data_IF_761637993434
#
_entry.id   IF_761637993434
#
_cell.length_a   1.000
_cell.length_b   1.000
_cell.length_c   1.000
_cell.angle_alpha   90.00
_cell.angle_beta   90.00
_cell.angle_gamma   90.00
#
_symmetry.space_group_name_H-M   'P 1'
#
loop_
_entity.id
_entity.type
_entity.pdbx_description
1 polymer ?
#
# COMPACT_ATOMS: atom_id res chain seq x y z
N UNK A 1 49.99 -38.35 -1.18
CA UNK A 1 49.88 -37.18 -2.77
C UNK A 1 49.06 -36.55 -3.04
N UNK A 2 49.01 -35.15 -3.44
CA UNK A 2 49.52 -34.18 -4.58
C UNK A 2 47.81 -34.67 -6.09
N UNK A 3 46.80 -34.10 -6.17
CA UNK A 3 47.31 -32.53 -6.18
C UNK A 3 46.07 -31.25 -6.17
N UNK A 4 45.94 -30.19 -5.37
CA UNK A 4 44.89 -29.48 -5.69
C UNK A 4 45.20 -28.07 -6.62
N UNK A 5 44.41 -28.17 -7.96
CA UNK A 5 44.90 -27.05 -9.03
C UNK A 5 44.33 -25.79 -8.46
N UNK A 6 45.10 -24.65 -8.31
CA UNK A 6 44.55 -23.54 -8.00
C UNK A 6 44.50 -22.56 -9.48
N UNK A 7 43.19 -22.22 -9.66
CA UNK A 7 43.03 -21.68 -10.43
C UNK A 7 42.68 -20.12 -9.90
N UNK A 8 44.05 -19.29 -10.21
CA UNK A 8 44.47 -17.88 -10.17
C UNK A 8 43.83 -17.18 -11.34
N UNK A 9 42.83 -16.25 -11.66
CA UNK A 9 42.43 -15.26 -12.37
C UNK A 9 42.77 -14.39 -12.22
N UNK A 10 43.88 -13.98 -12.61
CA UNK A 10 44.47 -12.28 -13.06
C UNK A 10 43.60 -11.67 -13.89
N UNK A 11 43.00 -10.95 -13.49
CA UNK A 11 42.54 -9.14 -13.89
C UNK A 11 43.39 -8.10 -14.22
N UNK A 12 43.43 -8.05 -15.21
CA UNK A 12 44.31 -6.86 -16.11
C UNK A 12 44.00 -5.48 -15.57
N UNK A 13 44.78 -4.29 -14.75
CA UNK A 13 44.25 -3.73 -14.80
C UNK A 13 44.46 -2.61 -15.99
N UNK A 14 43.65 -2.23 -16.73
CA UNK A 14 43.60 -1.22 -17.70
C UNK A 14 42.93 0.24 -17.71
N UNK A 15 43.93 0.96 -17.05
CA UNK A 15 43.70 2.55 -16.83
C UNK A 15 42.95 3.65 -18.32
N UNK A 16 41.99 4.13 -18.04
CA UNK A 16 42.31 5.52 -18.69
C UNK A 16 41.38 5.20 -20.17
N UNK A 17 40.07 5.77 -19.98
CA UNK A 17 39.33 6.31 -20.83
C UNK A 17 38.02 7.34 -20.38
N UNK A 18 38.10 8.57 -20.42
CA UNK A 18 36.80 9.54 -20.03
C UNK A 18 36.22 9.55 -21.41
N UNK A 19 34.53 9.05 -21.51
CA UNK A 19 33.87 9.52 -22.55
C UNK A 19 32.25 10.38 -21.55
N UNK A 20 32.60 11.79 -21.55
CA UNK A 20 31.86 12.23 -21.08
C UNK A 20 30.10 11.96 -21.90
N UNK A 21 29.13 12.44 -20.97
CA UNK A 21 27.73 12.17 -22.16
C UNK A 21 27.34 11.46 -22.68
N UNK A 22 26.37 10.44 -22.39
CA UNK A 22 25.04 11.16 -22.08
C UNK A 22 24.27 10.24 -21.56
N UNK A 23 23.75 10.64 -20.41
CA UNK A 23 23.33 9.92 -19.11
C UNK A 23 21.84 8.95 -19.54
N UNK A 24 22.25 8.14 -20.14
CA UNK A 24 20.47 6.70 -19.87
C UNK A 24 21.08 6.63 -18.25
N UNK A 25 20.47 7.16 -17.51
CA UNK A 25 20.14 6.18 -16.41
C UNK A 25 18.74 5.73 -16.44
N UNK A 26 19.20 4.98 -16.67
CA UNK A 26 17.93 3.82 -17.07
C UNK A 26 17.93 2.48 -17.12
N UNK A 27 18.73 1.64 -16.18
CA UNK A 27 19.08 1.07 -15.81
C UNK A 27 19.34 0.32 -14.35
N UNK A 28 18.61 1.30 -13.25
CA UNK A 28 19.00 0.48 -11.61
C UNK A 28 17.24 0.53 -11.17
N UNK A 29 16.19 0.31 -11.67
CA UNK A 29 15.10 0.16 -11.52
C UNK A 29 14.56 -1.47 -11.36
N UNK A 30 16.21 -2.14 -11.35
CA UNK A 30 15.60 -3.84 -11.50
C UNK A 30 15.92 -4.67 -10.27
N UNK A 31 14.59 -4.52 -9.60
CA UNK A 31 13.76 -5.53 -9.22
C UNK A 31 13.87 -5.40 -7.40
N UNK A 32 13.20 -3.63 -7.76
CA UNK A 32 12.88 -3.43 -6.13
C UNK A 32 11.81 -4.20 -5.66
N UNK A 33 12.05 -5.03 -4.28
CA UNK A 33 10.82 -6.25 -4.25
C UNK A 33 9.59 -5.20 -3.58
N UNK A 34 8.56 -5.69 -3.64
CA UNK A 34 7.37 -4.88 -3.54
C UNK A 34 7.34 -4.94 -2.25
N UNK A 35 8.03 -5.39 -1.30
CA UNK A 35 7.96 -5.47 0.10
C UNK A 35 8.95 -4.17 0.62
N UNK A 36 10.08 -4.06 -0.29
CA UNK A 36 11.13 -2.60 -0.09
C UNK A 36 10.46 -1.21 -0.60
N UNK A 37 9.28 -1.27 -1.69
CA UNK A 37 8.81 -0.26 -2.42
C UNK A 37 7.90 0.04 -1.33
N UNK A 38 6.52 -0.67 -0.39
CA UNK A 38 6.42 -0.36 0.83
C UNK A 38 7.49 0.32 1.97
N UNK A 39 8.57 0.13 2.29
CA UNK A 39 9.20 0.44 3.31
C UNK A 39 9.87 1.11 2.76
N UNK A 40 10.06 1.90 1.51
CA UNK A 40 10.51 3.20 1.23
C UNK A 40 9.59 4.25 1.44
N UNK A 41 8.08 3.71 0.81
CA UNK A 41 6.72 5.05 1.07
C UNK A 41 6.68 4.94 2.74
N UNK A 42 6.36 4.18 3.51
CA UNK A 42 6.77 4.07 5.09
C UNK A 42 7.37 4.61 5.78
N UNK A 43 9.33 4.80 4.99
CA UNK A 43 10.31 6.16 5.13
C UNK A 43 9.71 6.96 4.83
N UNK A 44 9.85 7.79 3.82
CA UNK A 44 9.26 9.11 3.26
C UNK A 44 7.96 9.46 3.82
N UNK A 45 6.90 8.77 4.34
CA UNK A 45 5.80 9.01 4.78
C UNK A 45 6.17 9.54 6.82
N UNK A 46 6.73 9.13 7.20
CA UNK A 46 7.20 9.28 8.52
C UNK A 46 8.41 10.21 8.29
N UNK A 47 9.12 10.46 7.97
CA UNK A 47 10.25 11.55 7.38
C UNK A 47 9.07 13.20 7.32
N UNK A 48 8.12 12.97 6.48
CA UNK A 48 7.46 13.67 6.11
C UNK A 48 6.45 14.30 7.39
N UNK A 49 6.27 13.12 7.69
CA UNK A 49 5.41 13.49 9.22
C UNK A 49 6.00 14.55 10.36
N UNK A 50 7.34 14.27 10.17
CA UNK A 50 8.16 14.73 11.02
C UNK A 50 8.86 16.38 10.94
N UNK A 51 9.31 16.34 9.33
CA UNK A 51 9.47 17.86 8.77
C UNK A 51 9.03 18.61 8.71
N UNK A 52 7.56 17.57 7.81
CA UNK A 52 6.93 18.80 7.14
C UNK A 52 7.14 19.35 5.49
N UNK A 53 7.93 18.30 5.26
CA UNK A 53 8.41 18.95 3.79
C UNK A 53 7.64 18.98 2.46
N UNK A 54 6.26 18.50 2.53
CA UNK A 54 4.97 18.32 1.77
C UNK A 54 4.22 19.22 2.30
N UNK A 55 2.68 19.28 1.58
CA UNK A 55 1.92 20.18 1.92
C UNK A 55 1.00 19.23 2.26
N UNK A 56 -0.07 19.56 3.35
CA UNK A 56 -1.34 18.59 4.00
C UNK A 56 -1.74 18.01 3.02
N UNK A 57 -1.77 18.18 1.65
CA UNK A 57 -2.29 17.43 0.77
C UNK A 57 -1.98 16.22 0.11
N UNK A 58 -0.60 16.82 -0.29
CA UNK A 58 0.64 15.76 -0.54
C UNK A 58 0.82 14.71 0.64
N UNK A 59 1.31 15.06 1.85
CA UNK A 59 1.24 14.25 2.83
C UNK A 59 -0.08 13.20 3.06
N UNK A 60 -1.24 13.51 2.65
CA UNK A 60 -2.00 12.90 2.81
C UNK A 60 -2.34 11.63 1.46
N UNK A 61 -2.34 12.55 0.43
CA UNK A 61 -1.33 11.67 -0.53
C UNK A 61 -0.56 10.66 -0.87
N UNK A 62 0.61 11.05 0.10
CA UNK A 62 1.89 9.66 0.39
C UNK A 62 1.22 9.10 1.11
N UNK A 63 -0.10 8.99 2.52
CA UNK A 63 -0.08 8.03 3.50
C UNK A 63 -1.08 7.02 2.57
N UNK A 64 -2.10 7.48 1.49
CA UNK A 64 -2.62 7.14 0.68
C UNK A 64 -2.13 5.75 -0.34
N UNK A 65 -0.97 6.32 -0.61
CA UNK A 65 0.32 5.25 -1.36
C UNK A 65 0.66 4.34 -0.45
N UNK A 66 0.76 4.31 0.52
CA UNK A 66 1.46 3.67 1.47
C UNK A 66 0.51 2.58 2.25
N UNK A 67 -0.44 2.98 2.26
CA UNK A 67 -1.89 2.19 2.58
C UNK A 67 -2.00 1.34 1.09
N UNK A 68 -2.00 2.05 -0.02
CA UNK A 68 -2.24 1.07 -1.09
C UNK A 68 -0.78 -0.16 -1.21
N UNK A 69 0.38 0.39 -1.10
CA UNK A 69 1.05 -0.80 -1.59
C UNK A 69 1.61 -1.79 -0.24
N UNK A 70 1.19 -0.81 0.99
CA UNK A 70 1.14 -2.38 1.95
C UNK A 70 0.26 -3.22 1.43
N UNK A 71 -0.92 -3.14 1.24
CA UNK A 71 -1.93 -3.36 0.78
C UNK A 71 -1.77 -4.43 -0.60
N UNK A 72 -1.11 -4.04 -1.59
CA UNK A 72 -0.75 -4.38 -2.65
C UNK A 72 0.13 -6.16 -2.13
N UNK A 73 1.13 -5.88 -1.76
CA UNK A 73 2.34 -6.70 -0.33
C UNK A 73 1.43 -7.30 -0.28
N UNK A 74 0.49 -7.43 0.84
CA UNK A 74 -0.21 -8.48 1.74
C UNK A 74 -1.12 -8.89 0.79
N UNK A 75 -1.31 -8.73 -0.49
CA UNK A 75 -1.82 -9.71 -1.23
C UNK A 75 -1.11 -10.51 -2.27
N UNK A 76 0.22 -10.36 -2.38
CA UNK A 76 1.27 -10.91 -2.89
C UNK A 76 1.89 -11.86 -1.94
N UNK A 77 2.15 -11.24 -0.73
CA UNK A 77 2.57 -12.16 0.50
C UNK A 77 1.66 -12.52 1.72
N UNK A 78 2.30 -11.77 2.36
CA UNK A 78 1.12 -11.74 3.74
C UNK A 78 1.22 -10.60 4.62
N UNK A 79 -0.47 -10.26 5.25
CA UNK A 79 -0.54 -8.97 5.84
C UNK A 79 0.66 -8.82 7.11
N UNK A 80 0.94 -9.49 7.76
CA UNK A 80 2.07 -9.66 8.43
C UNK A 80 3.47 -9.19 7.91
N UNK A 81 4.04 -10.22 6.50
CA UNK A 81 4.98 -9.44 5.86
C UNK A 81 4.90 -7.85 5.51
N UNK A 82 3.93 -7.59 4.24
CA UNK A 82 3.57 -5.85 4.31
C UNK A 82 3.40 -5.12 6.02
N UNK A 83 3.21 -5.53 6.70
CA UNK A 83 2.93 -4.74 7.89
C UNK A 83 4.46 -4.38 8.68
N UNK A 84 5.21 -5.56 8.57
CA UNK A 84 6.81 -5.31 8.95
C UNK A 84 7.32 -4.54 8.38
N UNK A 85 7.20 -4.51 6.82
CA UNK A 85 7.92 -3.83 5.79
C UNK A 85 7.51 -2.28 6.16
N UNK A 86 6.32 -1.54 6.74
CA UNK A 86 5.13 -0.66 6.51
C UNK A 86 6.45 -0.23 8.10
N UNK A 87 6.24 -0.99 9.17
CA UNK A 87 6.61 -0.35 10.65
C UNK A 87 8.52 -0.22 10.92
N UNK A 88 9.40 -1.22 9.49
CA UNK A 88 10.77 -1.03 9.57
C UNK A 88 10.88 0.65 8.85
N UNK A 89 9.89 0.50 7.64
CA UNK A 89 10.22 2.06 6.86
C UNK A 89 10.03 3.10 7.98
N UNK A 90 8.82 3.25 8.60
CA UNK A 90 8.38 4.01 9.25
C UNK A 90 9.47 4.16 10.86
N UNK A 91 10.15 3.20 11.24
CA UNK A 91 11.69 3.75 12.39
C UNK A 91 12.56 3.95 11.83
N UNK A 92 12.46 3.86 10.33
CA UNK A 92 14.14 4.38 9.87
C UNK A 92 13.68 5.51 9.06
N UNK A 93 12.42 6.16 8.74
CA UNK A 93 11.91 7.19 8.92
C UNK A 93 12.13 8.34 9.69
N UNK A 94 11.76 7.72 11.03
CA UNK A 94 11.91 8.58 12.45
C UNK A 94 13.46 9.18 12.73
N UNK A 95 14.17 8.05 12.19
CA UNK A 95 15.59 8.16 12.62
C UNK A 95 16.09 9.10 11.65
N UNK A 96 15.48 9.07 10.41
CA UNK A 96 16.57 10.32 9.80
C UNK A 96 16.08 11.59 10.13
N UNK A 97 17.11 12.20 9.99
CA UNK A 97 17.41 14.03 10.10
C UNK A 97 16.52 14.38 9.14
N UNK A 98 16.22 15.98 9.89
CA UNK A 98 15.25 16.72 8.53
C UNK A 98 16.52 17.63 8.43
N UNK A 99 16.05 18.12 7.21
CA UNK A 99 17.42 18.63 6.21
C UNK A 99 17.11 18.29 4.73
N UNK A 100 18.10 18.98 3.44
CA UNK A 100 17.74 19.29 2.13
C UNK A 100 17.70 17.60 1.46
N UNK A 101 18.69 16.76 2.33
CA UNK A 101 18.88 15.56 1.57
C UNK A 101 17.26 14.59 2.38
N UNK A 102 16.52 14.59 3.17
CA UNK A 102 15.44 14.26 3.88
C UNK A 102 14.11 14.63 2.53
N UNK A 103 14.46 15.73 2.77
CA UNK A 103 13.48 16.72 1.53
C UNK A 103 13.64 15.68 -0.09
N UNK A 104 14.79 15.85 -0.35
CA UNK A 104 14.95 14.92 -1.64
C UNK A 104 14.39 14.00 -1.82
N UNK A 105 14.53 13.17 -0.62
CA UNK A 105 14.18 11.86 -0.77
C UNK A 105 12.81 11.41 -0.74
N UNK A 106 12.00 12.59 0.03
CA UNK A 106 10.27 12.20 0.06
C UNK A 106 9.58 12.59 -0.93
N UNK A 107 10.48 13.62 -1.91
CA UNK A 107 9.50 14.33 -3.02
C UNK A 107 9.93 13.30 -3.94
N UNK A 108 11.41 13.09 -3.94
CA UNK A 108 11.91 11.80 -5.09
C UNK A 108 10.60 10.63 -4.98
N UNK A 109 10.16 9.78 -3.46
CA UNK A 109 9.38 8.93 -3.59
C UNK A 109 8.56 8.88 -3.72
N UNK A 110 7.45 10.85 -4.19
CA UNK A 110 6.40 10.88 -4.16
C UNK A 110 5.88 10.90 -5.46
N UNK A 111 7.23 11.41 -6.67
CA UNK A 111 7.37 11.40 -7.64
C UNK A 111 7.08 10.12 -8.29
N UNK A 112 8.10 9.49 -7.66
CA UNK A 112 7.94 7.82 -8.05
C UNK A 112 6.61 7.12 -7.86
N UNK A 113 5.93 7.24 -6.86
CA UNK A 113 4.52 6.80 -6.79
C UNK A 113 3.80 7.22 -7.59
N UNK A 114 3.73 8.48 -7.59
CA UNK A 114 2.52 8.88 -8.78
C UNK A 114 2.95 8.37 -10.17
N UNK A 115 4.07 8.05 -10.60
CA UNK A 115 4.35 7.39 -11.79
C UNK A 115 4.31 6.06 -11.67
N UNK A 116 4.44 5.49 -10.87
CA UNK A 116 3.90 3.95 -10.66
C UNK A 116 2.86 3.67 -10.86
N UNK A 117 1.68 4.60 -10.10
CA UNK A 117 0.25 4.43 -10.26
C UNK A 117 -0.72 5.57 -11.54
N UNK A 118 -0.13 6.32 -12.39
CA UNK A 118 -0.28 6.74 -13.76
C UNK A 118 -0.20 5.16 -14.31
N UNK A 119 1.43 4.73 -14.39
CA UNK A 119 1.69 3.23 -15.49
C UNK A 119 0.91 2.46 -15.60
N UNK A 120 0.20 2.32 -13.79
CA UNK A 120 -0.88 0.97 -13.68
C UNK A 120 -2.32 1.28 -14.11
N UNK A 121 -2.33 3.04 -14.28
CA UNK A 121 -3.90 3.42 -15.21
C UNK A 121 -3.85 3.39 -16.53
N UNK A 122 -2.60 3.59 -17.15
CA UNK A 122 -2.35 3.63 -18.59
C UNK A 122 -2.44 1.65 -19.06
N UNK A 123 -1.68 0.77 -18.42
CA UNK A 123 -2.01 -0.27 -18.51
C UNK A 123 -3.37 -1.14 -18.43
N UNK A 124 -4.13 -0.63 -17.42
CA UNK A 124 -5.08 -1.04 -17.66
C UNK A 124 -6.24 -1.42 -19.18
N UNK A 125 -6.63 -2.41 -20.13
CA UNK A 125 -6.83 -2.03 -21.18
C UNK A 125 -8.11 -1.52 -20.55
N UNK A 126 -8.97 -0.52 -21.24
CA UNK A 126 -9.92 0.32 -21.48
C UNK A 126 -11.01 -1.32 -22.05
N UNK A 127 -11.49 -1.43 -21.15
CA UNK A 127 -12.79 -2.29 -20.89
C UNK A 127 -14.23 -1.09 -21.57
N UNK A 128 -13.55 -0.85 -23.15
CA UNK A 128 -14.79 0.20 -23.72
C UNK A 128 -16.27 0.01 -22.95
N UNK A 129 -16.73 0.87 -22.30
CA UNK A 129 -18.00 0.42 -22.17
C UNK A 129 -18.72 0.81 -23.11
N UNK A 130 -19.72 -0.46 -23.55
CA UNK A 130 -21.06 -0.55 -24.35
C UNK A 130 -21.88 0.43 -24.19
N UNK A 131 -21.89 1.34 -24.93
CA UNK A 131 -22.70 2.04 -25.15
C UNK A 131 -24.38 1.35 -25.05
N UNK A 132 -24.87 1.12 -24.00
CA UNK A 132 -25.89 0.57 -23.82
C UNK A 132 -27.17 1.64 -24.49
N UNK A 133 -27.54 1.01 -25.93
CA UNK A 133 -28.72 2.04 -26.55
C UNK A 133 -29.88 1.99 -25.84
N UNK A 134 -30.78 3.14 -25.73
CA UNK A 134 -31.88 3.39 -24.87
C UNK A 134 -32.72 2.36 -24.90
N UNK A 135 -32.83 1.48 -24.24
CA UNK A 135 -34.72 1.18 -23.88
C UNK A 135 -34.94 1.91 -22.79
N UNK A 136 -36.24 2.42 -22.79
CA UNK A 136 -37.13 3.58 -21.85
C UNK A 136 -37.63 2.22 -20.54
N UNK A 137 -36.89 1.52 -20.01
CA UNK A 137 -37.44 0.31 -19.14
C UNK A 137 -37.30 1.18 -17.64
N UNK A 138 -38.09 1.81 -17.27
CA UNK A 138 -38.95 2.58 -15.53
C UNK A 138 -38.17 1.54 -14.43
N UNK A 139 -36.88 1.05 -14.37
CA UNK A 139 -36.11 0.48 -13.36
C UNK A 139 -35.65 2.11 -12.20
N UNK A 140 -36.33 2.11 -10.55
CA UNK A 140 -35.94 2.65 -10.05
C UNK A 140 -34.34 2.63 -10.11
N UNK A 141 -33.70 3.63 -9.94
CA UNK A 141 -32.61 3.77 -9.87
C UNK A 141 -32.18 2.77 -8.77
N UNK A 142 -30.84 1.96 -9.37
CA UNK A 142 -30.09 0.96 -8.48
C UNK A 142 -29.75 1.60 -7.26
N UNK A 143 -30.51 0.92 -6.03
CA UNK A 143 -29.40 1.98 -4.84
C UNK A 143 -28.31 1.72 -4.78
N UNK A 144 -27.89 2.67 -4.79
CA UNK A 144 -26.13 2.98 -5.10
C UNK A 144 -26.29 2.73 -3.37
N UNK A 145 -25.13 1.37 -3.33
CA UNK A 145 -25.25 0.75 -1.73
C UNK A 145 -24.26 2.01 -1.61
N UNK A 146 -24.48 2.97 -0.12
CA UNK A 146 -24.15 3.81 -0.24
C UNK A 146 -22.92 4.17 0.47
N UNK A 147 -22.05 3.89 -0.20
CA UNK A 147 -20.66 3.87 0.43
C UNK A 147 -20.09 4.49 1.93
N UNK A 148 -20.36 3.62 3.01
CA UNK A 148 -20.87 4.39 4.59
C UNK A 148 -19.32 4.30 5.71
N UNK A 149 -19.31 5.35 5.76
CA UNK A 149 -18.00 5.64 6.53
C UNK A 149 -18.03 4.25 7.87
N UNK A 150 -19.13 4.29 8.55
CA UNK A 150 -20.00 3.26 9.37
C UNK A 150 -19.69 2.07 8.97
N UNK A 151 -19.75 1.61 7.21
CA UNK A 151 -19.71 -0.03 6.79
C UNK A 151 -18.12 -0.03 7.03
N UNK A 152 -17.77 0.61 6.40
CA UNK A 152 -15.95 0.74 6.07
C UNK A 152 -15.66 0.72 7.60
N UNK A 153 -15.71 1.63 8.57
CA UNK A 153 -15.13 1.96 9.84
C UNK A 153 -15.21 0.28 10.51
N UNK A 154 -16.09 -0.84 10.38
CA UNK A 154 -16.57 -2.18 11.15
C UNK A 154 -15.83 -2.79 10.17
N UNK A 155 -15.84 -2.51 9.05
CA UNK A 155 -14.91 -3.81 8.56
C UNK A 155 -13.07 -3.73 8.83
N UNK A 156 -12.57 -2.43 8.54
CA UNK A 156 -11.80 -1.72 8.81
C UNK A 156 -11.10 -2.47 10.20
N UNK A 157 -12.09 -2.52 11.32
CA UNK A 157 -11.59 -2.81 12.49
C UNK A 157 -11.59 -4.36 12.63
N UNK A 158 -12.48 -5.00 12.07
CA UNK A 158 -12.19 -7.07 11.78
C UNK A 158 -11.11 -6.90 11.35
N UNK A 159 -10.76 -6.31 10.29
CA UNK A 159 -9.55 -6.65 9.09
C UNK A 159 -8.30 -6.30 10.80
N UNK A 160 -8.30 -4.99 11.28
CA UNK A 160 -6.90 -4.85 11.90
C UNK A 160 -7.64 -5.78 12.94
N UNK A 161 -8.18 -6.45 13.67
CA UNK A 161 -8.07 -7.74 14.82
C UNK A 161 -7.87 -8.99 13.85
N UNK A 162 -8.20 -9.15 12.43
CA UNK A 162 -7.72 -10.38 12.01
C UNK A 162 -6.17 -10.20 11.70
N UNK A 163 -5.45 -9.08 11.09
CA UNK A 163 -4.01 -9.13 10.59
C UNK A 163 -3.46 -9.14 12.16
N UNK A 164 -3.43 -8.79 13.16
CA UNK A 164 -3.44 -9.46 14.35
C UNK A 164 -3.35 -11.26 14.64
N UNK A 165 -4.89 -11.62 14.95
CA UNK A 165 -5.29 -12.64 15.85
C UNK A 165 -5.60 -13.84 14.66
N UNK A 166 -5.67 -13.60 13.11
CA UNK A 166 -5.46 -14.57 12.27
C UNK A 166 -6.50 -15.55 12.38
N UNK A 167 -7.55 -15.05 12.25
CA UNK A 167 -9.07 -16.26 12.49
C UNK A 167 -9.93 -16.44 11.28
N UNK A 168 -8.94 -16.23 10.11
CA UNK A 168 -9.40 -16.32 8.98
C UNK A 168 -8.23 -17.29 8.65
N UNK A 169 -8.40 -18.28 7.19
CA UNK A 169 -7.39 -18.73 6.43
C UNK A 169 -6.80 -17.79 5.46
N UNK A 170 -5.66 -18.12 4.63
CA UNK A 170 -4.55 -16.76 4.13
C UNK A 170 -6.26 -16.72 3.05
N UNK A 171 -6.59 -17.27 2.37
CA UNK A 171 -7.65 -17.31 1.09
C UNK A 171 -8.82 -16.20 1.74
N UNK A 172 -9.40 -16.60 2.73
CA UNK A 172 -9.98 -15.79 3.06
C UNK A 172 -9.98 -14.55 3.76
N UNK A 173 -9.20 -14.31 4.20
CA UNK A 173 -7.98 -13.44 4.60
C UNK A 173 -8.02 -12.13 3.20
N UNK A 174 -7.42 -12.78 2.22
CA UNK A 174 -7.25 -12.07 0.82
C UNK A 174 -8.51 -11.32 0.53
N UNK A 175 -9.23 -12.85 0.46
CA UNK A 175 -10.60 -11.90 -0.31
C UNK A 175 -11.09 -11.09 0.91
N UNK A 176 -11.21 -11.06 1.77
CA UNK A 176 -11.62 -9.81 3.33
C UNK A 176 -11.01 -8.57 2.51
N UNK A 177 -9.75 -8.72 2.56
CA UNK A 177 -8.96 -7.37 2.34
C UNK A 177 -9.37 -6.71 1.13
N UNK A 178 -9.58 -7.48 0.08
CA UNK A 178 -10.05 -7.10 -1.32
C UNK A 178 -11.16 -6.30 -1.42
N UNK A 179 -12.68 -6.81 -0.44
CA UNK A 179 -13.74 -6.14 -0.72
C UNK A 179 -13.71 -5.40 0.61
N UNK A 180 -12.91 -4.75 1.16
CA UNK A 180 -12.31 -3.76 2.59
C UNK A 180 -11.42 -2.33 1.59
N UNK A 181 -10.70 -2.57 0.50
CA UNK A 181 -9.94 -2.17 -0.52
C UNK A 181 -11.45 -1.02 -1.22
N UNK A 182 -11.78 -1.99 -1.61
CA UNK A 182 -13.46 -1.22 -2.88
C UNK A 182 -13.88 -0.49 -2.23
N UNK A 183 -14.34 -0.62 -0.39
CA UNK A 183 -14.97 -0.15 0.11
C UNK A 183 -14.32 1.34 0.28
N UNK A 184 -13.28 1.03 0.30
CA UNK A 184 -11.97 1.79 0.99
C UNK A 184 -12.20 3.06 -0.34
N UNK A 185 -11.78 2.54 -1.46
CA UNK A 185 -12.00 3.67 -2.79
C UNK A 185 -13.37 4.24 -2.61
N UNK A 186 -14.29 3.20 -2.53
CA UNK A 186 -15.81 3.74 -2.91
C UNK A 186 -15.94 5.05 -1.71
N UNK A 187 -15.86 4.65 -0.33
CA UNK A 187 -15.43 6.24 0.62
C UNK A 187 -14.88 6.96 0.39
N UNK A 188 -13.46 7.26 -0.47
CA UNK A 188 -12.84 7.99 -0.89
C UNK A 188 -13.21 8.70 -1.84
N UNK A 189 -14.06 8.30 -3.03
CA UNK A 189 -14.30 8.97 -3.91
C UNK A 189 -15.70 9.48 -3.52
N UNK A 190 -16.67 9.17 -2.92
CA UNK A 190 -17.76 9.43 -2.31
C UNK A 190 -18.09 10.24 -1.61
N UNK A 191 -16.96 10.28 0.01
CA UNK A 191 -16.65 11.41 0.79
C UNK A 191 -15.71 12.24 1.16
N UNK A 192 -14.88 11.94 0.61
CA UNK A 192 -12.91 12.74 0.52
C UNK A 192 -12.24 12.22 1.68
N UNK A 193 -11.18 12.21 1.34
CA UNK A 193 -10.08 11.75 2.13
C UNK A 193 -10.20 12.03 3.49
N UNK A 194 -10.96 12.93 4.44
CA UNK A 194 -10.80 13.57 5.65
C UNK A 194 -11.76 12.73 6.02
N UNK A 195 -13.28 12.30 5.83
CA UNK A 195 -14.43 11.26 6.28
C UNK A 195 -13.45 9.77 6.47
N UNK A 196 -12.55 9.56 5.07
CA UNK A 196 -11.87 8.28 5.26
C UNK A 196 -11.02 7.91 6.50
N UNK A 197 -10.28 8.97 6.49
CA UNK A 197 -9.28 9.28 7.40
C UNK A 197 -9.70 8.71 8.83
N UNK A 198 -11.15 9.79 9.20
CA UNK A 198 -11.67 9.94 10.31
C UNK A 198 -12.20 8.15 10.68
N UNK A 199 -12.82 7.43 9.79
CA UNK A 199 -13.22 6.56 9.56
C UNK A 199 -12.54 5.62 10.16
N UNK A 200 -10.63 5.10 9.67
CA UNK A 200 -9.96 4.56 9.77
C UNK A 200 -9.19 4.70 10.94
N UNK A 201 -9.32 5.95 11.87
CA UNK A 201 -8.76 5.82 13.15
C UNK A 201 -9.87 5.57 13.94
N UNK A 202 -11.08 5.83 14.34
CA UNK A 202 -12.03 4.76 14.49
C UNK A 202 -11.92 3.78 14.47
N UNK A 203 -11.73 2.92 13.18
CA UNK A 203 -11.83 1.39 13.41
C UNK A 203 -10.63 0.74 14.04
N UNK A 204 -8.88 1.49 13.94
CA UNK A 204 -8.11 1.05 14.57
C UNK A 204 -8.22 1.19 15.98
N UNK A 205 -8.73 2.29 16.71
CA UNK A 205 -9.13 2.39 18.04
C UNK A 205 -10.10 1.28 18.51
N UNK A 206 -11.17 1.25 17.57
CA UNK A 206 -11.71 -0.16 18.04
C UNK A 206 -11.04 -1.27 18.11
N UNK A 207 -10.41 -1.85 17.05
CA UNK A 207 -9.46 -3.32 16.80
C UNK A 207 -8.51 -2.86 18.34
N UNK A 208 -8.01 -1.31 18.74
CA UNK A 208 -7.22 -1.92 19.94
C UNK A 208 -8.02 -2.02 21.05
N UNK A 209 -8.82 -1.79 21.34
CA UNK A 209 -10.19 -2.10 22.29
C UNK A 209 -10.48 -3.78 22.20
N UNK A 210 -10.23 -4.52 21.73
CA UNK A 210 -10.03 -5.62 21.50
C UNK A 210 -8.58 -6.77 21.76
N UNK A 211 -8.26 -6.26 22.81
CA UNK A 211 -6.77 -7.00 22.67
C UNK A 211 -6.14 -8.37 23.01
N UNK A 212 -7.24 -9.12 23.31
CA UNK A 212 -7.30 -10.28 23.30
C UNK A 212 -7.56 -11.23 21.97
N UNK A 213 -7.04 -11.67 21.36
CA UNK A 213 -7.37 -13.19 20.25
C UNK A 213 -8.27 -14.33 20.80
N UNK A 214 -9.22 -13.83 21.47
CA UNK A 214 -10.07 -14.55 21.51
C UNK A 214 -11.77 -15.12 21.27
N UNK A 215 -12.37 -15.84 21.39
CA UNK A 215 -13.45 -15.92 20.84
C UNK A 215 -14.64 -15.09 20.33
N UNK A 216 -14.44 -13.85 20.90
CA UNK A 216 -15.37 -12.81 20.85
C UNK A 216 -14.06 -12.12 19.62
N UNK A 217 -13.17 -11.84 19.55
CA UNK A 217 -12.42 -11.54 18.58
C UNK A 217 -12.63 -12.05 16.63
N UNK A 218 -12.76 -13.60 17.06
CA UNK A 218 -13.12 -14.46 16.17
C UNK A 218 -14.24 -14.20 15.47
N UNK A 219 -15.46 -14.06 16.57
CA UNK A 219 -16.40 -13.65 15.91
C UNK A 219 -17.42 -12.67 15.52
N UNK A 220 -16.14 -11.57 15.61
CA UNK A 220 -16.41 -10.01 15.12
C UNK A 220 -15.94 -10.33 13.43
N UNK A 221 -14.38 -11.17 13.32
CA UNK A 221 -13.87 -10.99 11.70
C UNK A 221 -14.66 -12.00 10.88
N UNK A 222 -15.34 -13.22 11.72
CA UNK A 222 -16.12 -13.85 10.74
C UNK A 222 -17.74 -13.30 10.47
N UNK A 223 -17.95 -12.57 11.41
CA UNK A 223 -19.25 -12.08 11.16
C UNK A 223 -18.84 -10.74 10.19
N UNK A 224 -18.00 -9.89 10.09
CA UNK A 224 -17.66 -9.09 9.53
C UNK A 224 -17.42 -9.51 7.66
N UNK A 225 -16.63 -10.98 8.01
CA UNK A 225 -15.98 -11.18 6.72
C UNK A 225 -17.63 -12.13 5.62
N UNK A 226 -18.44 -12.73 6.49
CA UNK A 226 -19.73 -12.87 5.95
C UNK A 226 -20.90 -11.71 5.14
N UNK A 227 -20.91 -10.82 6.03
CA UNK A 227 -21.70 -9.13 6.23
C UNK A 227 -21.24 -9.18 4.32
N UNK A 228 -19.94 -9.41 4.22
CA UNK A 228 -19.60 -8.70 2.93
C UNK A 228 -19.41 -9.71 1.87
N UNK A 229 -19.73 -10.73 2.33
CA UNK A 229 -19.97 -12.05 1.36
C UNK A 229 -21.62 -11.49 0.55
N UNK A 230 -22.69 -11.22 1.39
CA UNK A 230 -23.79 -11.02 0.71
C UNK A 230 -23.77 -9.53 -0.06
#
# INVERSE_FOLDING_TARGET
>A
MRTVSKIVISLPLLAGAWVVGIGTMSAAVQDLRPSEAVELLARSEAIDAKCRHLTSVEHQELRDYVARAEVAVAGQTSAKRAGNAVTKGAAAGKATACGRESEITVRATMDAARRAIAASNESQPHVTANTHTAAKNTSAPPRRVSASTASYSRLAAAYYVERRCRHLSHAQAVDFWKRIVRLHNAVLSAQGPDALSRAKSRAIAKAKRMRRCNANSAKLVRISYRTIKR
#
